data_IF_629839423490
#
_entry.id   IF_629839423490
#
_cell.length_a   1.000
_cell.length_b   1.000
_cell.length_c   1.000
_cell.angle_alpha   90.00
_cell.angle_beta   90.00
_cell.angle_gamma   90.00
#
_symmetry.space_group_name_H-M   'P 1'
#
loop_
_entity.id
_entity.type
_entity.pdbx_description
1 polymer ?
#
# COMPACT_ATOMS: atom_id res chain seq x y z
N UNK A 1 -59.22 -2.07 -2.49
CA UNK A 1 -59.87 -2.47 -3.85
C UNK A 1 -58.82 -0.97 -4.34
N UNK A 2 -57.12 -1.04 -4.24
CA UNK A 2 -56.97 0.62 -5.30
C UNK A 2 -56.62 -0.24 -6.31
N UNK A 3 -56.57 0.09 -7.78
CA UNK A 3 -56.02 -0.06 -9.17
C UNK A 3 -55.07 0.91 -9.43
N UNK A 4 -53.83 0.34 -10.04
CA UNK A 4 -53.49 0.71 -11.17
C UNK A 4 -53.32 2.25 -11.46
N UNK A 5 -52.14 2.53 -11.85
CA UNK A 5 -51.85 1.85 -13.70
C UNK A 5 -50.12 3.14 -13.90
N UNK A 6 -49.04 2.58 -14.59
CA UNK A 6 -47.99 3.00 -15.68
C UNK A 6 -48.04 3.89 -16.35
N UNK A 7 -47.26 4.59 -16.48
CA UNK A 7 -46.60 4.67 -17.85
C UNK A 7 -45.76 6.03 -18.35
N UNK A 8 -44.38 5.88 -18.36
CA UNK A 8 -43.60 5.93 -19.55
C UNK A 8 -42.80 7.64 -19.49
N UNK A 9 -41.39 7.63 -20.02
CA UNK A 9 -40.84 8.46 -21.05
C UNK A 9 -41.22 9.70 -21.63
N UNK A 10 -40.50 10.98 -21.58
CA UNK A 10 -39.86 11.05 -22.88
C UNK A 10 -38.39 12.21 -22.60
N UNK A 11 -37.62 11.91 -23.60
CA UNK A 11 -36.45 12.78 -23.49
C UNK A 11 -37.10 13.95 -24.26
N UNK A 12 -36.34 15.02 -23.34
CA UNK A 12 -36.17 16.55 -24.43
C UNK A 12 -34.88 17.44 -24.50
N UNK A 13 -33.99 17.46 -26.04
CA UNK A 13 -32.82 18.22 -26.32
C UNK A 13 -33.69 19.26 -26.42
N UNK A 14 -32.60 20.13 -25.85
CA UNK A 14 -32.59 21.54 -26.35
C UNK A 14 -31.15 22.06 -26.05
N UNK A 15 -30.53 22.15 -27.13
CA UNK A 15 -29.45 23.06 -27.19
C UNK A 15 -29.54 24.60 -28.35
N UNK A 16 -28.80 25.61 -28.21
CA UNK A 16 -28.54 26.07 -28.55
C UNK A 16 -28.69 28.12 -28.83
N UNK A 17 -27.92 28.79 -28.42
CA UNK A 17 -27.74 30.72 -28.66
C UNK A 17 -26.84 30.98 -27.71
N UNK A 18 -25.73 31.91 -28.50
CA UNK A 18 -24.66 32.14 -28.18
C UNK A 18 -25.52 34.10 -28.05
N UNK A 19 -24.83 34.63 -26.96
CA UNK A 19 -24.09 36.21 -27.45
C UNK A 19 -23.45 36.42 -26.41
N UNK A 20 -22.42 36.82 -26.85
CA UNK A 20 -20.71 38.32 -26.05
C UNK A 20 -21.15 39.12 -25.71
N UNK A 21 -21.11 40.11 -24.70
CA UNK A 21 -20.46 41.41 -24.46
C UNK A 21 -19.18 41.50 -23.90
N UNK A 22 -17.99 41.66 -23.94
CA UNK A 22 -17.19 41.96 -23.02
C UNK A 22 -17.65 43.51 -22.63
N UNK A 23 -17.26 44.12 -21.27
CA UNK A 23 -16.57 45.49 -21.12
C UNK A 23 -16.31 45.29 -19.47
N UNK A 24 -14.88 46.64 -19.79
CA UNK A 24 -13.88 46.31 -18.83
C UNK A 24 -14.50 47.05 -17.01
N UNK A 25 -13.84 47.34 -16.45
CA UNK A 25 -12.83 48.19 -15.63
C UNK A 25 -13.54 48.91 -14.15
N UNK A 26 -13.08 48.29 -12.51
CA UNK A 26 -12.29 49.33 -12.02
C UNK A 26 -11.86 48.36 -10.79
N UNK A 27 -10.62 48.61 -10.50
CA UNK A 27 -10.04 48.75 -9.27
C UNK A 27 -10.34 47.94 -7.63
N UNK A 28 -9.66 47.59 -7.20
CA UNK A 28 -8.80 47.84 -6.22
C UNK A 28 -9.28 47.60 -4.59
N UNK A 29 -9.00 46.66 -3.77
CA UNK A 29 -8.29 46.09 -2.62
C UNK A 29 -7.64 45.22 -2.46
N UNK A 30 -6.07 45.64 -2.32
CA UNK A 30 -5.47 44.48 -1.46
C UNK A 30 -5.06 43.21 -0.61
N UNK A 31 -5.17 42.16 -0.70
CA UNK A 31 -4.44 41.80 0.27
C UNK A 31 -3.04 41.50 0.22
N UNK A 32 -1.95 41.47 0.19
CA UNK A 32 -1.01 40.76 -0.05
C UNK A 32 -0.59 39.65 1.22
N UNK A 33 -0.44 38.75 1.08
CA UNK A 33 0.63 38.04 1.87
C UNK A 33 1.24 37.06 0.76
N UNK A 34 2.48 37.61 0.99
CA UNK A 34 3.66 36.88 0.43
C UNK A 34 3.77 35.38 0.47
N UNK A 35 4.02 34.46 -0.33
CA UNK A 35 4.71 33.11 -0.03
C UNK A 35 4.74 32.50 -1.05
N UNK A 36 6.35 33.23 -1.63
CA UNK A 36 7.28 32.24 -2.05
C UNK A 36 7.12 30.50 -2.46
N UNK A 37 7.04 30.63 -3.96
CA UNK A 37 7.62 29.00 -4.16
C UNK A 37 6.57 27.97 -4.89
N UNK A 38 6.20 28.35 -5.97
CA UNK A 38 5.85 27.36 -7.26
C UNK A 38 4.92 26.07 -7.59
N UNK A 39 4.28 26.51 -7.78
CA UNK A 39 3.19 25.16 -8.76
C UNK A 39 4.01 24.33 -9.50
N UNK A 40 3.74 23.45 -10.08
CA UNK A 40 3.53 22.65 -11.16
C UNK A 40 4.65 22.13 -12.30
N UNK A 41 4.70 21.40 -13.31
CA UNK A 41 5.35 21.23 -14.00
C UNK A 41 5.17 21.80 -15.63
N UNK A 42 6.00 21.38 -16.79
CA UNK A 42 6.86 21.13 -17.23
C UNK A 42 7.53 21.83 -18.44
N UNK A 43 8.44 21.76 -18.36
CA UNK A 43 9.13 22.15 -20.04
C UNK A 43 10.32 21.16 -20.49
N UNK A 44 9.47 20.88 -22.00
CA UNK A 44 10.16 20.09 -23.02
C UNK A 44 11.48 21.30 -24.33
N UNK A 45 12.48 20.81 -23.72
CA UNK A 45 13.18 21.96 -25.11
C UNK A 45 14.02 20.79 -25.92
N UNK A 46 13.74 21.24 -27.02
CA UNK A 46 14.25 20.86 -28.80
C UNK A 46 15.52 21.78 -28.97
N UNK A 47 16.49 21.39 -29.07
CA UNK A 47 17.25 21.05 -30.17
C UNK A 47 18.26 22.55 -29.97
N UNK A 48 19.83 22.46 -29.14
CA UNK A 48 20.93 23.12 -29.51
C UNK A 48 20.74 24.68 -28.82
N UNK A 49 20.99 23.71 -27.19
CA UNK A 49 22.10 24.63 -26.03
C UNK A 49 22.18 23.49 -25.33
N UNK A 50 23.79 24.10 -25.07
CA UNK A 50 24.62 22.78 -24.55
C UNK A 50 24.71 22.98 -22.96
N UNK A 51 24.48 22.25 -22.14
CA UNK A 51 24.82 22.21 -20.65
C UNK A 51 23.67 21.97 -19.99
N UNK A 52 23.14 20.97 -20.23
CA UNK A 52 21.93 20.03 -18.93
C UNK A 52 22.99 19.97 -17.81
N UNK A 53 22.75 20.63 -16.30
CA UNK A 53 22.86 20.54 -15.07
C UNK A 53 22.41 18.80 -15.09
N UNK A 54 23.78 18.20 -15.11
CA UNK A 54 24.10 16.63 -14.46
C UNK A 54 23.17 16.73 -13.13
N UNK A 55 21.86 15.92 -13.69
CA UNK A 55 20.93 15.50 -12.25
C UNK A 55 21.80 14.45 -11.65
N UNK A 56 22.11 14.44 -10.41
CA UNK A 56 22.39 13.15 -9.82
C UNK A 56 21.94 11.94 -9.94
N UNK A 57 22.81 11.28 -10.00
CA UNK A 57 22.49 9.67 -10.17
C UNK A 57 21.40 9.39 -9.00
N UNK A 58 21.44 10.03 -8.08
CA UNK A 58 20.75 9.62 -6.51
C UNK A 58 19.59 10.32 -6.42
N UNK A 59 19.32 11.21 -7.43
CA UNK A 59 17.66 12.23 -7.33
C UNK A 59 16.94 11.06 -8.28
N UNK A 60 18.00 10.73 -9.64
CA UNK A 60 16.92 9.56 -10.88
C UNK A 60 16.43 8.39 -10.18
N UNK A 61 17.09 7.73 -9.05
CA UNK A 61 16.77 6.69 -8.40
C UNK A 61 16.15 7.25 -7.41
N UNK A 62 15.59 7.93 -6.90
CA UNK A 62 14.90 8.32 -5.85
C UNK A 62 13.41 8.43 -6.77
N UNK A 63 13.30 9.61 -7.90
CA UNK A 63 12.53 9.56 -8.17
C UNK A 63 11.80 8.14 -9.16
N UNK A 64 12.57 7.22 -9.92
CA UNK A 64 12.45 5.96 -9.93
C UNK A 64 11.82 4.91 -9.00
N UNK A 65 12.63 4.55 -8.22
CA UNK A 65 11.54 4.29 -6.67
C UNK A 65 10.18 4.49 -6.92
N UNK A 66 10.13 5.70 -6.13
CA UNK A 66 8.84 6.35 -6.11
C UNK A 66 7.80 5.89 -7.19
N UNK A 67 8.44 5.78 -8.29
CA UNK A 67 7.59 5.59 -9.23
C UNK A 67 7.22 4.54 -9.51
N UNK A 68 8.02 3.54 -9.31
CA UNK A 68 7.80 1.83 -9.17
C UNK A 68 6.86 1.51 -7.53
N UNK A 69 7.17 2.40 -6.89
CA UNK A 69 5.99 2.11 -5.12
C UNK A 69 4.51 2.71 -5.65
N UNK A 70 4.40 3.71 -6.34
CA UNK A 70 3.46 4.19 -6.84
C UNK A 70 2.78 3.19 -7.81
N UNK A 71 3.63 2.37 -8.95
CA UNK A 71 3.21 1.72 -9.86
C UNK A 71 2.30 0.60 -8.81
N UNK A 72 3.24 -0.35 -8.28
CA UNK A 72 2.74 -1.39 -7.31
C UNK A 72 1.63 -0.90 -6.32
N UNK A 73 1.70 0.21 -5.65
CA UNK A 73 -0.02 0.91 -5.11
C UNK A 73 -1.05 0.96 -6.04
N UNK A 74 -0.76 1.23 -7.08
CA UNK A 74 -1.64 1.47 -8.64
C UNK A 74 -2.24 0.14 -9.10
N UNK A 75 -1.24 -0.87 -9.27
CA UNK A 75 -1.52 -2.19 -9.47
C UNK A 75 -2.37 -3.23 -8.57
N UNK A 76 -2.27 -2.74 -7.29
CA UNK A 76 -3.11 -3.19 -6.05
C UNK A 76 -4.54 -2.37 -5.70
N UNK A 77 -4.47 -1.22 -6.58
CA UNK A 77 -5.81 -0.37 -6.75
C UNK A 77 -6.48 -1.09 -8.15
N UNK A 78 -5.51 -1.07 -8.94
CA UNK A 78 -6.24 -2.05 -10.48
C UNK A 78 -7.07 -2.95 -9.55
N UNK A 79 -6.54 -3.93 -8.98
CA UNK A 79 -6.99 -5.61 -8.63
C UNK A 79 -7.95 -5.08 -8.09
N UNK A 80 -8.01 -4.03 -7.06
CA UNK A 80 -9.07 -3.95 -6.14
C UNK A 80 -10.89 -3.32 -6.91
N UNK A 81 -9.90 -2.27 -7.90
CA UNK A 81 -11.42 -1.77 -8.58
C UNK A 81 -11.73 -2.79 -9.10
N UNK A 82 -10.84 -4.31 -10.18
CA UNK A 82 -11.33 -5.21 -10.48
C UNK A 82 -12.74 -6.25 -9.45
N UNK A 83 -11.91 -6.00 -8.26
CA UNK A 83 -12.73 -6.95 -7.63
C UNK A 83 -14.03 -6.17 -6.71
N UNK A 84 -14.17 -4.56 -7.36
CA UNK A 84 -14.77 -3.83 -6.72
C UNK A 84 -16.11 -4.07 -8.10
N UNK A 85 -15.57 -4.09 -9.05
CA UNK A 85 -16.28 -3.89 -10.26
C UNK A 85 -16.98 -5.59 -10.58
N UNK A 86 -17.11 -6.65 -9.58
CA UNK A 86 -17.33 -7.65 -9.69
C UNK A 86 -16.63 -8.49 -10.34
N UNK A 87 -15.47 -8.59 -11.06
CA UNK A 87 -14.26 -9.20 -11.66
C UNK A 87 -13.92 -10.23 -10.89
N UNK A 88 -14.43 -11.12 -10.25
CA UNK A 88 -14.34 -12.53 -9.65
C UNK A 88 -12.90 -13.11 -9.95
N UNK A 89 -12.00 -13.83 -9.38
CA UNK A 89 -11.32 -14.67 -9.43
C UNK A 89 -12.14 -15.57 -10.32
N UNK A 90 -11.56 -17.02 -11.17
CA UNK A 90 -12.59 -18.17 -11.42
C UNK A 90 -12.20 -19.47 -10.86
N UNK A 91 -11.34 -19.27 -9.54
CA UNK A 91 -11.16 -20.11 -8.46
C UNK A 91 -12.16 -19.99 -7.47
N UNK A 92 -13.44 -19.10 -7.50
CA UNK A 92 -14.50 -18.42 -6.34
C UNK A 92 -15.35 -19.29 -6.84
N UNK A 93 -15.86 -19.65 -8.07
CA UNK A 93 -16.93 -20.09 -8.50
C UNK A 93 -17.14 -21.15 -7.76
N UNK A 94 -18.32 -21.45 -7.40
CA UNK A 94 -19.01 -22.30 -6.93
C UNK A 94 -20.04 -23.07 -8.03
N UNK A 95 -19.70 -24.58 -8.32
CA UNK A 95 -20.84 -25.33 -9.04
C UNK A 95 -21.51 -26.00 -8.17
N UNK A 96 -23.35 -26.01 -8.45
CA UNK A 96 -23.99 -27.04 -7.91
C UNK A 96 -23.55 -28.53 -7.69
N UNK A 97 -23.33 -29.21 -6.87
CA UNK A 97 -23.54 -30.17 -6.52
C UNK A 97 -24.99 -31.13 -6.52
N UNK A 98 -25.32 -31.37 -7.68
CA UNK A 98 -26.54 -31.81 -8.29
C UNK A 98 -26.36 -33.30 -7.65
N UNK A 99 -27.31 -34.18 -7.53
CA UNK A 99 -28.02 -35.33 -7.52
C UNK A 99 -28.05 -35.89 -8.57
N UNK A 100 -27.81 -37.11 -8.87
CA UNK A 100 -28.00 -38.19 -10.04
C UNK A 100 -29.67 -38.34 -10.42
N UNK A 101 -29.86 -37.91 -11.77
CA UNK A 101 -31.44 -37.72 -12.20
C UNK A 101 -31.38 -39.27 -11.94
N UNK A 102 -32.97 -39.61 -11.53
CA UNK A 102 -33.56 -41.02 -12.03
C UNK A 102 -33.69 -41.05 -12.98
N UNK A 103 -32.90 -42.20 -13.27
CA UNK A 103 -33.09 -42.69 -14.81
C UNK A 103 -34.66 -43.78 -15.08
N UNK A 104 -34.79 -43.59 -16.11
CA UNK A 104 -36.54 -43.77 -16.22
C UNK A 104 -36.19 -45.77 -16.20
N UNK A 105 -35.47 -45.98 -17.44
CA UNK A 105 -35.01 -47.49 -16.98
C UNK A 105 -34.46 -48.44 -15.94
N UNK A 106 -34.54 -47.56 -14.69
CA UNK A 106 -33.66 -48.23 -13.33
C UNK A 106 -35.74 -48.56 -12.67
N UNK A 107 -36.48 -48.16 -13.53
CA UNK A 107 -37.96 -48.44 -13.17
C UNK A 107 -39.15 -49.37 -13.89
N UNK A 108 -38.71 -48.71 -15.03
CA UNK A 108 -39.61 -49.72 -16.36
C UNK A 108 -38.83 -50.84 -17.16
N UNK A 109 -37.76 -50.89 -17.22
CA UNK A 109 -37.12 -52.17 -17.05
C UNK A 109 -37.71 -53.42 -16.55
N UNK A 110 -37.12 -54.68 -17.36
CA UNK A 110 -37.76 -55.75 -16.18
C UNK A 110 -37.34 -56.18 -15.05
N UNK A 111 -36.00 -55.61 -15.10
CA UNK A 111 -35.58 -55.65 -13.76
C UNK A 111 -35.57 -54.72 -12.45
N UNK A 112 -36.28 -53.59 -12.93
CA UNK A 112 -37.11 -52.79 -12.31
C UNK A 112 -38.61 -52.69 -12.38
N UNK A 113 -38.68 -53.19 -13.04
CA UNK A 113 -40.20 -53.82 -12.77
C UNK A 113 -40.67 -54.62 -11.70
N UNK A 114 -39.48 -55.86 -11.91
CA UNK A 114 -39.86 -56.78 -10.74
C UNK A 114 -39.19 -56.48 -9.19
N UNK A 115 -38.96 -55.02 -8.85
CA UNK A 115 -39.08 -54.23 -7.58
C UNK A 115 -40.52 -53.87 -7.22
N UNK A 116 -41.85 -53.72 -8.29
CA UNK A 116 -43.13 -53.11 -8.09
C UNK A 116 -43.75 -54.27 -8.61
N UNK A 117 -43.70 -55.89 -8.37
CA UNK A 117 -44.74 -56.57 -8.90
C UNK A 117 -44.88 -57.19 -10.05
N UNK A 118 -43.84 -56.23 -11.32
CA UNK A 118 -44.43 -55.98 -12.40
C UNK A 118 -45.49 -54.92 -12.71
N UNK A 119 -46.11 -54.39 -11.93
CA UNK A 119 -46.94 -53.55 -11.83
C UNK A 119 -46.55 -52.02 -12.14
N UNK A 120 -46.71 -52.09 -13.71
CA UNK A 120 -46.46 -50.37 -14.58
C UNK A 120 -46.85 -49.62 -14.14
N UNK A 121 -48.00 -49.42 -12.94
CA UNK A 121 -49.08 -48.56 -12.46
C UNK A 121 -47.88 -47.56 -11.58
N UNK A 122 -47.76 -48.75 -10.42
CA UNK A 122 -46.38 -48.55 -9.65
C UNK A 122 -45.16 -47.91 -9.55
N UNK A 123 -44.67 -48.62 -10.46
CA UNK A 123 -42.87 -48.35 -11.00
C UNK A 123 -43.25 -46.95 -11.61
N UNK A 124 -44.46 -46.45 -12.34
CA UNK A 124 -44.36 -45.47 -12.50
C UNK A 124 -44.76 -44.36 -11.92
N UNK A 125 -45.64 -44.64 -10.61
CA UNK A 125 -45.44 -44.05 -9.69
C UNK A 125 -44.69 -43.68 -8.48
N UNK A 126 -43.74 -44.70 -8.60
CA UNK A 126 -42.66 -44.31 -7.69
C UNK A 126 -41.75 -43.50 -8.49
N UNK A 127 -41.31 -43.86 -9.82
CA UNK A 127 -40.37 -42.72 -10.47
C UNK A 127 -41.11 -42.14 -10.52
N UNK A 128 -42.03 -40.90 -10.98
CA UNK A 128 -42.95 -39.39 -10.41
C UNK A 128 -42.47 -39.07 -8.84
N UNK A 129 -42.38 -40.12 -7.84
CA UNK A 129 -42.17 -39.24 -6.89
C UNK A 129 -40.47 -39.05 -6.52
N UNK A 130 -39.68 -40.66 -6.94
CA UNK A 130 -38.02 -39.71 -7.25
C UNK A 130 -37.76 -38.69 -8.02
N UNK A 131 -38.48 -38.07 -8.82
CA UNK A 131 -38.62 -37.22 -10.26
C UNK A 131 -38.29 -36.24 -9.28
N UNK A 132 -39.44 -35.92 -8.76
CA UNK A 132 -40.05 -34.84 -7.93
C UNK A 132 -39.06 -34.56 -6.96
N UNK A 133 -38.90 -35.86 -5.98
CA UNK A 133 -37.71 -35.54 -5.26
C UNK A 133 -36.24 -34.88 -5.41
N UNK A 134 -35.64 -35.21 -6.59
CA UNK A 134 -34.91 -34.65 -7.29
C UNK A 134 -34.92 -33.76 -7.73
N UNK A 135 -35.69 -33.22 -7.84
CA UNK A 135 -36.02 -31.61 -8.76
C UNK A 135 -36.13 -30.67 -7.52
N UNK A 136 -36.64 -30.98 -6.43
CA UNK A 136 -36.55 -30.16 -4.79
C UNK A 136 -35.04 -30.13 -4.08
N UNK A 137 -34.47 -31.37 -4.66
CA UNK A 137 -32.73 -31.44 -3.79
C UNK A 137 -32.55 -30.97 -4.94
N UNK A 138 -32.38 -30.65 -6.41
CA UNK A 138 -31.61 -29.72 -7.47
C UNK A 138 -31.66 -28.79 -7.27
N UNK A 139 -33.34 -27.88 -6.42
CA UNK A 139 -33.70 -26.55 -6.48
C UNK A 139 -32.51 -26.18 -5.42
N UNK A 140 -32.34 -27.23 -4.14
CA UNK A 140 -31.94 -26.92 -2.98
C UNK A 140 -30.18 -26.51 -3.07
N UNK A 141 -29.93 -27.94 -3.95
CA UNK A 141 -28.44 -27.99 -4.17
C UNK A 141 -28.10 -26.55 -5.25
N UNK A 142 -28.87 -26.17 -6.25
CA UNK A 142 -28.62 -24.73 -6.76
C UNK A 142 -28.61 -23.86 -5.92
N UNK A 143 -29.34 -23.56 -4.90
CA UNK A 143 -29.49 -22.41 -4.43
C UNK A 143 -28.53 -22.38 -3.23
N UNK A 144 -28.16 -23.00 -2.69
CA UNK A 144 -26.91 -23.41 -1.87
C UNK A 144 -26.10 -22.91 -2.35
N UNK A 145 -25.47 -23.36 -3.58
CA UNK A 145 -24.91 -23.13 -4.25
C UNK A 145 -24.20 -21.71 -5.13
N UNK A 146 -25.85 -20.61 -5.04
CA UNK A 146 -25.67 -19.59 -4.99
C UNK A 146 -25.41 -18.40 -4.13
N UNK A 147 -25.95 -19.31 -2.56
CA UNK A 147 -25.78 -18.80 -1.20
C UNK A 147 -24.08 -18.68 -1.05
N UNK A 148 -23.53 -19.36 -1.15
CA UNK A 148 -21.99 -20.03 -1.12
C UNK A 148 -21.11 -18.82 -2.05
N UNK A 149 -21.76 -18.86 -3.15
CA UNK A 149 -21.01 -17.92 -3.66
C UNK A 149 -20.81 -16.76 -3.43
N UNK A 150 -22.47 -15.93 -3.02
CA UNK A 150 -22.55 -14.82 -2.23
C UNK A 150 -21.30 -14.54 -1.08
N UNK A 151 -21.66 -15.84 -0.21
CA UNK A 151 -20.48 -16.02 0.92
C UNK A 151 -19.51 -15.50 0.65
N UNK A 152 -18.90 -16.67 -0.12
CA UNK A 152 -17.29 -16.50 -0.89
C UNK A 152 -16.67 -14.91 -1.43
N UNK A 153 -18.11 -14.52 -2.12
CA UNK A 153 -17.40 -13.37 -2.80
C UNK A 153 -17.76 -12.09 -2.14
N UNK A 154 -18.92 -12.09 -0.80
CA UNK A 154 -18.40 -11.36 -0.05
C UNK A 154 -17.22 -11.39 1.14
N UNK A 155 -16.71 -12.37 1.74
CA UNK A 155 -15.64 -12.76 2.15
C UNK A 155 -14.23 -12.23 1.43
N UNK A 156 -14.12 -12.72 0.20
CA UNK A 156 -13.47 -12.14 -1.00
C UNK A 156 -12.85 -10.61 -0.43
N UNK A 157 -14.39 -10.05 -0.85
CA UNK A 157 -14.22 -8.13 -1.13
C UNK A 157 -13.76 -7.74 0.27
N UNK A 158 -14.07 -8.47 1.66
CA UNK A 158 -13.85 -7.67 2.51
C UNK A 158 -12.24 -8.29 3.33
N UNK A 159 -11.81 -9.58 2.70
CA UNK A 159 -9.92 -9.57 3.15
C UNK A 159 -9.27 -8.55 1.87
N UNK A 160 -9.73 -8.69 0.68
CA UNK A 160 -9.52 -7.49 -0.13
C UNK A 160 -8.84 -6.24 0.16
N UNK A 161 -10.37 -5.45 0.56
CA UNK A 161 -10.37 -4.45 1.28
C UNK A 161 -9.17 -4.42 2.89
N UNK A 162 -9.16 -4.96 3.33
CA UNK A 162 -8.13 -5.01 4.62
C UNK A 162 -6.84 -5.54 4.08
N UNK A 163 -6.55 -5.83 3.09
CA UNK A 163 -5.18 -5.89 2.66
C UNK A 163 -4.79 -5.12 2.05
N UNK A 164 -5.55 -4.16 1.02
CA UNK A 164 -5.22 -2.77 0.54
C UNK A 164 -4.87 -2.00 1.95
N UNK A 165 -5.75 -1.36 2.51
CA UNK A 165 -5.43 -0.88 3.99
C UNK A 165 -4.32 -1.30 4.75
N UNK A 166 -3.98 -2.27 4.68
CA UNK A 166 -2.63 -2.86 5.22
C UNK A 166 -1.37 -2.58 4.47
N UNK A 167 -1.38 -2.60 2.96
CA UNK A 167 -0.88 -2.22 1.90
C UNK A 167 -0.22 -0.57 2.07
N UNK A 168 -1.52 0.26 2.21
CA UNK A 168 -1.47 1.75 2.32
C UNK A 168 -0.74 2.36 3.26
N UNK A 169 -0.99 1.34 4.78
CA UNK A 169 -0.49 1.76 5.96
C UNK A 169 1.24 1.44 5.78
N UNK A 170 1.23 0.51 4.81
CA UNK A 170 2.49 -0.40 4.91
C UNK A 170 3.44 1.02 4.32
N UNK A 171 3.10 1.12 3.06
CA UNK A 171 3.76 2.15 1.89
C UNK A 171 4.00 3.58 2.84
N UNK A 172 3.05 4.15 3.61
CA UNK A 172 2.96 5.30 4.07
C UNK A 172 4.16 5.38 5.46
N UNK A 173 4.46 3.98 5.83
CA UNK A 173 5.34 3.74 7.15
C UNK A 173 6.79 3.64 6.24
N UNK A 174 6.81 2.97 5.12
CA UNK A 174 7.79 2.94 4.13
C UNK A 174 8.60 4.05 3.87
N UNK A 175 7.55 4.87 3.42
CA UNK A 175 7.82 6.59 2.76
C UNK A 175 8.56 7.39 4.60
N UNK A 176 7.70 7.28 5.32
CA UNK A 176 8.35 7.76 6.73
C UNK A 176 9.59 7.76 7.26
N UNK A 177 9.98 6.11 6.65
CA UNK A 177 11.24 5.55 7.38
C UNK A 177 12.36 6.59 6.45
N UNK A 178 12.49 6.82 5.54
CA UNK A 178 12.89 7.28 4.02
C UNK A 178 14.21 6.73 3.64
N UNK A 179 14.06 5.09 3.47
CA UNK A 179 15.57 4.39 3.62
C UNK A 179 15.83 4.55 2.20
N UNK A 180 16.63 4.89 1.68
CA UNK A 180 17.52 5.16 0.46
C UNK A 180 17.89 3.69 -0.61
N UNK A 181 17.87 2.36 0.26
CA UNK A 181 18.00 1.18 0.08
C UNK A 181 16.53 -0.03 0.28
N UNK A 182 15.69 0.98 0.53
CA UNK A 182 14.06 -0.19 0.99
C UNK A 182 13.89 -0.85 0.32
N UNK A 183 13.30 -0.26 -1.41
CA UNK A 183 13.33 -1.29 -2.24
C UNK A 183 13.30 -2.32 -2.50
N UNK A 184 14.89 -2.53 -2.36
CA UNK A 184 15.67 -3.34 -2.68
C UNK A 184 15.98 -4.84 -1.68
N UNK A 185 15.94 -4.20 -0.39
CA UNK A 185 15.52 -5.05 0.73
C UNK A 185 14.03 -5.30 0.56
N UNK A 186 12.94 -4.43 0.52
CA UNK A 186 11.59 -5.07 -0.08
C UNK A 186 11.39 -6.48 -0.42
N UNK A 187 12.13 -6.12 -1.96
CA UNK A 187 12.06 -7.06 -3.31
C UNK A 187 12.91 -8.46 -2.41
N UNK A 188 14.18 -8.18 -2.07
CA UNK A 188 14.88 -9.24 -1.60
C UNK A 188 13.89 -10.10 -0.40
N UNK A 189 13.46 -9.70 0.08
CA UNK A 189 12.56 -10.01 1.15
C UNK A 189 11.54 -10.94 0.44
N UNK A 190 10.49 -10.36 -0.89
CA UNK A 190 9.57 -10.42 -1.08
C UNK A 190 9.55 -11.80 -2.12
N UNK A 191 11.25 -12.08 -2.90
CA UNK A 191 11.38 -12.91 -3.29
C UNK A 191 11.40 -14.68 -2.65
N UNK A 192 11.70 -14.10 -0.90
CA UNK A 192 11.87 -15.23 -0.24
C UNK A 192 10.94 -15.92 0.75
N UNK A 193 10.09 -15.02 0.22
CA UNK A 193 8.77 -15.30 1.17
C UNK A 193 7.74 -15.31 0.69
N UNK A 194 6.63 -16.21 0.76
CA UNK A 194 5.49 -16.71 0.16
C UNK A 194 4.60 -14.97 0.05
N UNK A 195 4.13 -14.63 -0.80
CA UNK A 195 2.83 -13.65 -1.11
C UNK A 195 1.95 -13.53 0.28
N UNK A 196 1.53 -14.45 0.81
CA UNK A 196 0.81 -14.46 2.32
C UNK A 196 1.06 -13.95 3.35
N UNK A 197 3.03 -14.18 3.80
CA UNK A 197 3.01 -14.12 4.92
C UNK A 197 3.66 -12.71 4.87
N UNK A 198 4.27 -11.81 3.37
CA UNK A 198 4.36 -10.20 3.49
C UNK A 198 2.70 -9.45 3.57
N UNK A 199 1.47 -9.87 3.14
CA UNK A 199 0.61 -9.80 3.35
C UNK A 199 0.08 -9.78 5.28
N UNK A 200 0.37 -10.78 5.57
CA UNK A 200 0.04 -11.14 7.05
C UNK A 200 1.06 -9.88 7.83
N UNK A 201 2.18 -9.69 7.36
CA UNK A 201 3.11 -9.09 8.18
C UNK A 201 2.42 -7.04 8.19
N UNK A 202 1.98 -6.89 6.50
CA UNK A 202 1.75 -5.61 7.08
C UNK A 202 -0.15 -5.42 8.09
N UNK A 203 -0.68 -6.22 7.27
CA UNK A 203 -2.14 -6.33 8.57
C UNK A 203 -1.49 -6.78 9.80
N UNK A 204 -0.98 -7.18 10.31
CA UNK A 204 -0.50 -7.43 11.80
C UNK A 204 0.14 -6.61 12.78
N UNK A 205 1.02 -6.08 11.65
CA UNK A 205 2.19 -5.17 12.25
C UNK A 205 1.91 -3.69 11.51
N UNK A 206 0.49 -3.00 11.10
CA UNK A 206 0.65 -1.99 10.42
C UNK A 206 1.78 -0.70 10.45
N UNK A 207 2.13 -0.66 11.35
CA UNK A 207 3.26 0.86 11.88
C UNK A 207 4.81 -0.02 11.59
N UNK A 208 5.02 -1.26 11.88
CA UNK A 208 6.58 -1.41 11.36
C UNK A 208 6.61 -2.77 11.12
N UNK A 209 5.84 -3.02 9.56
CA UNK A 209 5.71 -3.82 8.62
C UNK A 209 6.96 -3.26 7.85
N UNK A 210 6.97 -2.09 7.28
CA UNK A 210 8.08 -1.39 6.63
C UNK A 210 9.44 -2.19 7.13
N UNK A 211 9.36 -1.52 8.49
CA UNK A 211 10.91 -1.64 9.82
C UNK A 211 11.14 -3.37 9.06
N UNK A 212 10.31 -4.14 9.57
CA UNK A 212 10.09 -5.72 9.53
C UNK A 212 10.47 -6.28 8.04
N UNK A 213 9.84 -5.57 7.36
CA UNK A 213 10.15 -6.20 5.74
C UNK A 213 11.75 -6.03 5.42
N UNK A 214 11.99 -4.79 5.48
CA UNK A 214 13.15 -4.13 5.57
C UNK A 214 14.84 -4.97 5.98
N UNK A 215 14.47 -5.56 7.29
CA UNK A 215 15.48 -6.08 8.40
C UNK A 215 15.33 -7.24 7.83
N UNK A 216 14.53 -8.35 7.29
CA UNK A 216 14.23 -9.29 7.07
C UNK A 216 14.79 -9.37 5.98
N UNK A 217 14.54 -8.42 4.49
CA UNK A 217 15.46 -8.48 3.14
C UNK A 217 16.36 -8.21 3.64
N UNK A 218 17.01 -7.26 4.42
CA UNK A 218 18.87 -7.50 4.44
C UNK A 218 18.88 -8.40 5.54
N UNK A 219 18.35 -9.63 5.86
CA UNK A 219 18.79 -10.77 6.76
C UNK A 219 18.41 -12.28 6.09
N UNK A 220 18.49 -12.21 5.05
CA UNK A 220 17.65 -13.61 4.02
C UNK A 220 17.67 -14.90 5.33
N UNK A 221 18.70 -14.95 5.90
CA UNK A 221 19.23 -16.35 6.55
C UNK A 221 17.92 -16.56 7.64
N UNK A 222 17.36 -14.91 8.37
CA UNK A 222 16.65 -14.85 9.59
C UNK A 222 15.13 -14.83 8.78
N UNK A 223 15.05 -14.50 7.55
CA UNK A 223 13.65 -14.53 7.09
C UNK A 223 13.43 -16.40 6.81
N UNK A 224 14.06 -17.01 5.85
CA UNK A 224 14.37 -18.20 5.57
C UNK A 224 14.27 -18.90 7.38
N UNK A 225 14.78 -18.83 8.55
CA UNK A 225 14.54 -19.65 9.91
C UNK A 225 13.32 -19.33 9.81
N UNK A 226 12.41 -18.12 9.83
CA UNK A 226 11.06 -17.73 10.41
C UNK A 226 10.34 -18.54 9.60
N UNK A 227 10.25 -18.79 8.37
CA UNK A 227 9.61 -19.51 7.08
C UNK A 227 9.85 -21.12 7.92
N UNK A 228 11.24 -21.78 8.46
CA UNK A 228 11.28 -22.90 8.59
C UNK A 228 10.52 -23.32 10.31
N UNK A 229 9.72 -22.32 10.78
CA UNK A 229 9.23 -22.26 12.29
C UNK A 229 8.16 -22.70 12.06
N UNK A 230 6.76 -23.44 13.15
CA UNK A 230 5.92 -23.48 12.94
C UNK A 230 5.04 -21.60 12.98
N UNK A 231 4.37 -21.78 12.16
CA UNK A 231 3.29 -20.23 12.26
C UNK A 231 3.15 -19.18 13.56
N UNK A 232 3.03 -20.54 14.68
CA UNK A 232 2.27 -19.76 16.51
C UNK A 232 3.80 -19.19 16.68
N UNK A 233 4.85 -19.80 16.78
CA UNK A 233 6.96 -19.37 16.85
C UNK A 233 7.01 -18.50 15.91
N UNK A 234 6.38 -18.94 14.75
CA UNK A 234 7.42 -17.41 13.34
C UNK A 234 6.50 -15.93 13.97
N UNK A 235 5.27 -15.84 14.16
CA UNK A 235 4.34 -14.80 14.92
C UNK A 235 4.81 -14.09 16.13
N UNK A 236 5.25 -14.93 16.81
CA UNK A 236 5.74 -14.66 18.31
C UNK A 236 7.46 -14.11 17.71
N UNK A 237 7.99 -14.47 16.92
CA UNK A 237 9.87 -14.07 16.87
C UNK A 237 9.17 -12.91 15.96
N UNK A 238 9.20 -12.34 15.28
CA UNK A 238 7.79 -11.55 14.52
C UNK A 238 8.17 -10.03 15.53
N UNK A 239 7.15 -10.52 16.35
CA UNK A 239 6.57 -9.77 17.61
C UNK A 239 7.70 -9.39 18.35
N UNK A 240 8.51 -10.32 18.96
CA UNK A 240 9.88 -9.99 19.67
C UNK A 240 10.69 -8.81 18.63
N UNK A 241 10.76 -9.65 17.39
CA UNK A 241 11.70 -8.48 16.54
C UNK A 241 11.04 -7.22 16.33
N UNK A 242 9.93 -6.91 16.26
CA UNK A 242 8.80 -5.87 16.03
C UNK A 242 9.41 -4.69 17.28
N UNK A 243 9.26 -5.40 18.43
CA UNK A 243 9.63 -4.55 19.51
C UNK A 243 10.60 -4.10 19.16
N UNK A 244 11.96 -4.97 19.26
CA UNK A 244 13.37 -4.84 19.54
C UNK A 244 13.69 -4.16 17.90
N UNK A 245 12.78 -3.38 17.26
CA UNK A 245 13.04 -2.53 16.11
C UNK A 245 12.83 -1.24 16.89
N UNK A 246 13.92 -0.31 17.24
CA UNK A 246 13.54 0.49 16.92
C UNK A 246 14.05 1.96 16.02
N UNK A 247 12.67 2.64 15.68
CA UNK A 247 12.75 3.56 15.22
C UNK A 247 13.43 4.87 15.12
N UNK A 248 14.83 4.71 14.75
CA UNK A 248 15.50 6.28 15.19
C UNK A 248 15.37 7.32 14.67
N UNK A 249 14.84 8.09 14.40
CA UNK A 249 14.93 9.01 13.16
C UNK A 249 16.14 9.75 13.11
N UNK A 250 16.66 9.68 11.94
CA UNK A 250 17.94 10.24 11.47
C UNK A 250 17.86 11.60 11.11
N UNK A 251 17.74 12.36 12.61
CA UNK A 251 17.60 13.55 12.79
C UNK A 251 19.09 13.46 12.99
N UNK A 252 20.21 14.78 12.59
CA UNK A 252 21.49 14.84 13.33
C UNK A 252 21.23 15.13 14.91
N UNK A 253 21.13 14.20 16.02
CA UNK A 253 21.41 15.15 17.44
C UNK A 253 21.70 16.37 17.95
N UNK A 254 21.11 17.40 17.47
CA UNK A 254 20.97 19.03 17.21
C UNK A 254 20.70 18.76 18.56
N UNK A 255 21.88 18.13 19.44
CA UNK A 255 22.07 18.82 20.87
C UNK A 255 21.95 20.31 21.42
N UNK A 256 20.74 20.87 21.69
CA UNK A 256 20.76 21.87 22.08
C UNK A 256 21.45 21.98 23.70
N UNK A 257 21.90 20.45 24.56
CA UNK A 257 22.57 20.83 25.18
C UNK A 257 23.85 21.52 24.74
N UNK A 258 23.99 22.56 25.46
CA UNK A 258 25.57 23.02 25.75
C UNK A 258 26.88 21.80 25.83
N UNK A 259 27.78 21.95 25.50
CA UNK A 259 28.64 20.87 25.18
C UNK A 259 28.87 20.92 26.89
N UNK A 260 29.13 19.54 26.82
CA UNK A 260 29.64 19.55 28.14
C UNK A 260 30.83 20.07 28.88
N UNK A 261 30.68 21.24 30.06
CA UNK A 261 32.08 21.53 30.57
C UNK A 261 33.02 21.09 30.55
N UNK A 262 33.85 21.41 29.80
CA UNK A 262 35.62 20.78 30.17
C UNK A 262 36.17 20.61 31.19
N UNK A 263 36.42 19.82 31.88
CA UNK A 263 36.80 20.30 33.06
C UNK A 263 38.08 20.81 33.20
N UNK A 264 38.16 21.75 34.15
CA UNK A 264 38.63 23.30 34.28
C UNK A 264 39.79 22.48 34.80
N UNK A 265 41.14 22.05 33.96
CA UNK A 265 42.32 21.52 34.74
C UNK A 265 43.35 22.94 34.80
N UNK A 266 43.27 23.59 35.77
CA UNK A 266 43.85 24.85 36.08
C UNK A 266 45.30 25.25 35.13
N UNK A 267 44.95 26.13 33.87
CA UNK A 267 45.84 26.95 33.58
C UNK A 267 44.87 28.31 33.27
N UNK A 268 44.42 29.34 33.47
CA UNK A 268 43.38 29.89 33.14
C UNK A 268 44.03 31.21 31.86
N UNK A 269 45.12 31.32 31.51
CA UNK A 269 46.19 31.40 30.09
C UNK A 269 46.03 30.79 29.19
N UNK A 270 45.95 29.08 28.86
CA UNK A 270 46.11 28.50 28.06
C UNK A 270 44.81 27.95 27.47
N UNK A 271 43.43 28.26 28.33
CA UNK A 271 42.21 27.89 27.97
C UNK A 271 42.01 29.28 26.98
N UNK A 272 42.47 30.62 28.04
CA UNK A 272 41.92 31.62 26.67
C UNK A 272 42.49 31.68 24.78
N UNK A 273 44.42 30.72 25.27
CA UNK A 273 45.00 30.91 24.19
C UNK A 273 44.27 29.68 22.91
N UNK A 274 43.66 29.28 23.50
CA UNK A 274 42.75 28.19 22.56
C UNK A 274 41.57 28.03 22.19
N UNK A 275 40.65 28.74 23.19
CA UNK A 275 39.90 29.69 22.08
C UNK A 275 39.87 30.67 21.68
N UNK A 276 41.17 31.17 21.36
CA UNK A 276 41.17 32.65 20.24
C UNK A 276 41.96 31.76 18.61
N UNK A 277 42.27 30.60 18.72
CA UNK A 277 42.81 29.65 17.90
C UNK A 277 41.66 29.43 17.46
N UNK A 278 40.78 28.47 18.10
CA UNK A 278 39.47 27.68 17.17
C UNK A 278 38.72 29.12 16.97
N UNK A 279 38.38 30.22 17.54
CA UNK A 279 38.09 31.13 16.54
C UNK A 279 38.42 31.66 15.37
N UNK A 280 39.78 31.48 15.29
CA UNK A 280 40.87 32.10 13.93
C UNK A 280 41.00 31.51 13.22
N UNK A 281 40.47 30.11 13.47
CA UNK A 281 40.30 28.95 12.28
C UNK A 281 38.65 28.93 11.73
N UNK A 282 38.19 28.73 12.53
CA UNK A 282 36.69 29.48 11.94
C UNK A 282 36.84 30.69 11.17
N UNK A 283 37.59 31.96 11.96
CA UNK A 283 37.20 33.29 10.59
C UNK A 283 37.83 32.60 9.56
N UNK A 284 39.09 32.20 9.53
CA UNK A 284 39.76 31.63 8.06
C UNK A 284 39.19 30.85 7.05
N UNK A 285 38.20 29.93 7.77
CA UNK A 285 37.56 28.93 7.23
C UNK A 285 36.31 29.37 6.37
N UNK A 286 35.20 30.82 6.93
CA UNK A 286 34.82 31.59 6.53
C UNK A 286 34.93 32.22 5.83
N UNK A 287 36.48 32.64 5.55
CA UNK A 287 36.70 34.22 4.43
C UNK A 287 37.35 35.39 5.23
N UNK A 288 36.83 35.79 6.32
CA UNK A 288 36.55 36.58 7.43
C UNK A 288 38.12 37.09 7.96
N UNK A 289 38.65 37.59 7.00
CA UNK A 289 40.30 38.23 7.33
C UNK A 289 40.43 39.29 8.45
N UNK A 290 39.36 40.28 8.09
CA UNK A 290 39.08 41.12 8.84
C UNK A 290 39.27 40.40 10.45
N UNK A 291 38.14 39.73 10.99
CA UNK A 291 38.03 39.44 12.22
C UNK A 291 39.58 38.33 12.42
N UNK A 292 39.93 37.44 11.44
CA UNK A 292 41.44 36.76 11.38
C UNK A 292 42.31 37.36 12.26
N UNK A 293 42.60 38.71 11.19
CA UNK A 293 43.51 39.57 11.80
C UNK A 293 43.58 40.18 13.04
N UNK A 294 42.42 40.61 13.67
CA UNK A 294 42.21 41.03 15.15
C UNK A 294 42.60 39.83 16.03
N UNK A 295 42.46 38.91 16.21
CA UNK A 295 42.05 37.49 16.59
C UNK A 295 43.32 37.08 16.99
N UNK A 296 44.57 37.19 15.53
CA UNK A 296 45.86 36.96 15.58
C UNK A 296 46.91 37.90 16.09
N UNK A 297 46.32 39.46 16.25
CA UNK A 297 47.00 40.29 16.99
C UNK A 297 46.53 40.35 18.15
N UNK A 298 45.28 39.78 18.73
CA UNK A 298 44.90 39.61 20.19
C UNK A 298 46.05 38.38 21.28
N UNK A 299 46.08 37.07 20.03
CA UNK A 299 46.90 35.87 20.57
C UNK A 299 48.17 36.21 20.77
N UNK A 300 48.70 37.43 20.04
CA UNK A 300 50.20 38.04 19.65
C UNK A 300 50.45 39.02 21.13
N UNK A 301 49.93 39.36 21.36
CA UNK A 301 49.79 40.36 22.63
C UNK A 301 49.68 39.73 24.06
N UNK A 302 49.22 38.45 24.17
CA UNK A 302 48.93 37.51 25.44
C UNK A 302 50.15 37.32 25.87
N UNK A 303 50.72 38.46 26.75
CA UNK A 303 52.79 37.65 27.81
C UNK A 303 51.84 36.59 28.79
#
# INVERSE_FOLDING_TARGET
>A
MEPTTEIQETEDLTLSGDHAAASADSLVVDNANDNAGQEEGFEIVLKDDETAPKQDPAKNAEFARRRIERKRQRELEQQMEAVKRGELPESLRVNPDLPPQPDINAYLSEEGLAKYDYDNSRALAAFNAANTEWLMKAQDARSNAVAEQGRKTQEFTQQSAQYVEAARKHYDAAEKLNIPDYQEKEDAFMQIVPPAVGADIMRLFPEKSAALMYHLGANPEKARQLLAMDGQSALIELTRLSERLTLKPRGKQISSAPPADQPITGDVSAANKDAIRKQMDAAASKGDVETYRKLKAKLKGIR
#
